data_IF_926201434286
#
_entry.id   IF_926201434286
#
_cell.length_a   1.000
_cell.length_b   1.000
_cell.length_c   1.000
_cell.angle_alpha   90.00
_cell.angle_beta   90.00
_cell.angle_gamma   90.00
#
_symmetry.space_group_name_H-M   'P 1'
#
loop_
_entity.id
_entity.type
_entity.pdbx_description
1 polymer ?
#
# COMPACT_ATOMS: atom_id res chain seq x y z
N UNK A 1 29.25 -14.77 -4.00
CA UNK A 1 30.03 -13.84 -5.21
C UNK A 1 29.26 -12.49 -5.24
N UNK A 2 29.99 -11.33 -5.33
CA UNK A 2 28.60 -9.67 -5.45
C UNK A 2 27.98 -10.22 -6.53
N UNK A 3 26.99 -9.50 -6.54
CA UNK A 3 25.85 -10.21 -7.43
C UNK A 3 25.66 -9.00 -8.33
N UNK A 4 26.54 -8.12 -8.04
CA UNK A 4 26.41 -6.56 -9.00
C UNK A 4 27.68 -6.14 -8.81
N UNK A 5 28.28 -5.24 -10.19
CA UNK A 5 29.86 -4.63 -10.10
C UNK A 5 29.71 -3.47 -8.88
N UNK A 6 28.62 -2.90 -8.73
CA UNK A 6 28.59 -1.69 -7.65
C UNK A 6 27.04 -1.18 -7.64
N UNK A 7 27.08 -1.02 -6.05
CA UNK A 7 25.57 -0.91 -5.47
C UNK A 7 25.84 1.00 -5.42
N UNK A 8 24.52 1.63 -6.27
CA UNK A 8 24.74 3.13 -5.82
C UNK A 8 23.60 3.62 -5.43
N UNK A 9 23.73 4.11 -4.52
CA UNK A 9 22.50 4.70 -3.21
C UNK A 9 21.99 6.33 -4.28
N UNK A 10 21.08 6.37 -4.52
CA UNK A 10 20.46 7.58 -5.06
C UNK A 10 19.90 8.31 -3.89
N UNK A 11 19.98 9.34 -3.75
CA UNK A 11 18.64 10.46 -3.25
C UNK A 11 18.05 11.16 -3.81
N UNK A 12 16.73 11.58 -3.88
CA UNK A 12 15.98 12.00 -5.09
C UNK A 12 14.96 13.57 -4.79
N UNK A 13 15.58 15.04 -4.96
CA UNK A 13 14.85 15.76 -5.17
C UNK A 13 13.94 16.63 -6.16
N UNK A 14 13.15 17.37 -5.94
CA UNK A 14 12.07 17.72 -7.50
C UNK A 14 13.08 18.29 -8.28
N UNK A 15 14.45 18.98 -7.89
CA UNK A 15 15.02 19.77 -9.32
C UNK A 15 16.18 18.47 -9.52
N UNK A 16 17.09 18.06 -8.46
CA UNK A 16 18.38 17.24 -8.72
C UNK A 16 18.05 15.95 -7.81
N UNK A 17 19.04 15.14 -8.41
CA UNK A 17 19.05 13.71 -7.33
C UNK A 17 20.46 13.55 -7.33
N UNK A 18 20.97 13.24 -5.94
CA UNK A 18 22.57 12.44 -5.67
C UNK A 18 22.83 11.51 -6.08
N UNK A 19 24.02 10.87 -6.27
CA UNK A 19 24.47 9.47 -6.91
C UNK A 19 25.77 8.87 -5.82
N UNK A 20 25.43 8.03 -4.80
CA UNK A 20 27.20 7.73 -4.29
C UNK A 20 27.14 6.60 -4.37
N UNK A 21 28.21 6.39 -5.31
CA UNK A 21 28.79 5.01 -5.28
C UNK A 21 30.15 4.66 -4.71
N UNK A 22 31.04 3.63 -4.44
CA UNK A 22 31.85 2.90 -3.46
C UNK A 22 32.98 3.26 -4.42
N UNK A 23 32.96 3.41 -5.94
CA UNK A 23 34.17 3.19 -7.00
C UNK A 23 33.75 4.61 -7.82
N UNK A 24 32.21 4.37 -7.99
CA UNK A 24 31.97 5.96 -9.07
C UNK A 24 31.95 7.35 -8.01
N UNK A 25 32.54 7.33 -6.64
CA UNK A 25 32.29 8.49 -5.91
C UNK A 25 31.04 8.96 -5.85
N UNK A 26 30.64 10.64 -5.35
CA UNK A 26 29.53 11.32 -5.29
C UNK A 26 29.67 12.07 -6.73
N UNK A 27 28.45 12.04 -7.61
CA UNK A 27 27.65 12.51 -8.94
C UNK A 27 26.89 13.13 -8.27
N UNK A 28 26.43 15.01 -9.00
CA UNK A 28 24.68 14.99 -8.96
C UNK A 28 24.25 15.44 -10.41
N UNK A 29 22.89 14.83 -10.41
CA UNK A 29 22.58 15.28 -11.87
C UNK A 29 21.15 16.10 -11.52
N UNK A 30 20.40 16.44 -12.83
CA UNK A 30 19.27 16.90 -13.04
C UNK A 30 17.71 15.68 -12.53
N UNK A 31 16.61 16.49 -12.13
CA UNK A 31 15.86 15.69 -12.52
C UNK A 31 14.96 15.22 -13.71
N UNK A 32 15.49 15.35 -14.92
CA UNK A 32 14.72 15.43 -15.74
C UNK A 32 15.67 14.20 -17.00
N UNK A 33 15.03 14.41 -18.00
CA UNK A 33 15.25 13.10 -19.05
C UNK A 33 16.49 13.34 -19.45
N UNK A 34 17.23 14.37 -19.67
CA UNK A 34 18.84 14.75 -19.84
C UNK A 34 19.60 14.12 -18.85
N UNK A 35 19.71 14.41 -17.44
CA UNK A 35 20.10 14.38 -16.26
C UNK A 35 19.94 12.64 -16.04
N UNK A 36 18.65 11.63 -16.50
CA UNK A 36 18.17 10.38 -16.39
C UNK A 36 19.07 9.97 -17.67
N UNK A 37 19.98 10.49 -18.25
CA UNK A 37 20.59 10.07 -19.69
C UNK A 37 21.91 10.24 -19.36
N UNK A 38 22.34 11.42 -18.43
CA UNK A 38 23.86 11.63 -18.41
C UNK A 38 24.01 10.65 -17.19
N UNK A 39 23.07 10.56 -16.04
CA UNK A 39 23.13 9.38 -15.27
C UNK A 39 23.44 7.74 -15.71
N UNK A 40 22.87 7.10 -16.61
CA UNK A 40 22.28 6.25 -17.06
C UNK A 40 24.39 5.98 -17.99
N UNK A 41 24.71 7.03 -18.67
CA UNK A 41 25.84 6.95 -19.09
C UNK A 41 26.70 6.69 -18.02
N UNK A 42 27.03 7.64 -17.41
CA UNK A 42 27.70 7.01 -16.11
C UNK A 42 28.11 6.31 -15.21
N UNK A 43 27.22 4.88 -15.36
CA UNK A 43 26.59 3.69 -14.93
C UNK A 43 27.38 2.79 -15.08
N UNK A 44 28.12 1.93 -14.72
CA UNK A 44 28.35 0.77 -14.99
C UNK A 44 27.17 -0.33 -15.58
N UNK A 45 27.27 -1.03 -16.48
CA UNK A 45 25.85 -2.17 -16.94
C UNK A 45 25.52 -2.74 -15.83
N UNK A 46 26.22 -3.39 -15.30
CA UNK A 46 25.94 -4.73 -13.53
C UNK A 46 25.81 -3.78 -12.76
N UNK A 47 25.34 -2.62 -12.55
CA UNK A 47 25.30 -1.50 -11.32
C UNK A 47 23.46 -1.98 -10.79
N UNK A 48 23.45 -2.08 -9.19
CA UNK A 48 22.25 -1.87 -8.62
C UNK A 48 21.97 -0.55 -7.72
N UNK A 49 20.84 -0.12 -8.83
CA UNK A 49 20.62 1.83 -8.29
C UNK A 49 19.58 1.01 -6.94
N UNK A 50 19.94 2.16 -6.03
CA UNK A 50 18.80 2.14 -4.67
C UNK A 50 18.42 3.35 -4.76
N UNK A 51 17.36 3.62 -4.79
CA UNK A 51 16.42 4.82 -4.27
C UNK A 51 15.91 4.44 -3.30
N UNK A 52 15.62 5.80 -2.29
CA UNK A 52 14.95 6.38 -1.21
C UNK A 52 13.66 6.20 -1.92
N UNK A 53 12.26 6.02 -1.47
CA UNK A 53 10.78 6.43 -1.70
C UNK A 53 10.26 8.00 -0.91
N UNK A 54 10.98 8.74 -1.56
CA UNK A 54 10.82 9.95 -1.10
C UNK A 54 9.91 10.78 -1.64
N UNK A 55 8.81 10.88 -1.56
CA UNK A 55 7.85 11.60 -1.88
C UNK A 55 7.38 10.79 -3.57
N UNK A 56 7.18 11.95 -4.74
CA UNK A 56 6.96 11.11 -5.58
C UNK A 56 8.37 11.21 -7.10
N UNK A 57 9.31 11.74 -6.47
CA UNK A 57 10.10 12.38 -7.35
C UNK A 57 11.26 10.89 -7.85
N UNK A 58 11.11 9.81 -7.32
CA UNK A 58 11.77 8.96 -7.48
C UNK A 58 11.15 8.05 -8.67
N UNK A 59 9.55 7.95 -8.90
CA UNK A 59 9.18 7.46 -9.82
C UNK A 59 9.79 7.48 -11.75
N UNK A 60 9.52 9.03 -12.06
CA UNK A 60 10.27 9.01 -13.22
C UNK A 60 11.51 8.22 -13.79
N UNK A 61 13.16 8.41 -12.70
CA UNK A 61 13.81 7.55 -12.25
C UNK A 61 13.88 6.05 -12.27
N UNK A 62 13.14 5.93 -11.45
CA UNK A 62 13.09 4.04 -11.53
C UNK A 62 12.76 3.36 -12.35
N UNK A 63 11.57 4.77 -12.96
CA UNK A 63 10.92 3.67 -14.68
C UNK A 63 12.09 4.06 -15.43
N UNK A 64 13.38 4.60 -15.52
CA UNK A 64 13.61 4.87 -16.88
C UNK A 64 14.30 4.20 -16.71
N UNK A 65 15.33 3.82 -15.72
CA UNK A 65 16.31 2.93 -15.61
C UNK A 65 15.79 1.65 -15.80
N UNK A 66 15.30 0.98 -14.86
CA UNK A 66 14.59 0.00 -15.79
C UNK A 66 14.17 -0.27 -17.21
N UNK A 67 13.50 0.53 -17.62
CA UNK A 67 13.59 0.44 -19.44
C UNK A 67 14.47 0.36 -19.89
N UNK A 68 16.06 1.01 -19.65
CA UNK A 68 17.10 0.74 -19.85
C UNK A 68 17.77 -0.46 -19.29
N UNK A 69 17.09 -1.65 -18.62
CA UNK A 69 17.76 -2.87 -18.19
C UNK A 69 18.65 -2.79 -16.85
N UNK A 70 18.76 -1.65 -15.86
CA UNK A 70 19.08 -1.41 -15.29
C UNK A 70 18.54 -2.61 -14.09
N UNK A 71 19.65 -2.84 -12.97
CA UNK A 71 18.80 -3.14 -11.79
C UNK A 71 18.35 -2.10 -10.69
N UNK A 72 17.29 -1.91 -10.58
CA UNK A 72 16.47 -0.77 -9.43
C UNK A 72 15.93 -1.25 -8.43
N UNK A 73 16.26 -0.79 -7.17
CA UNK A 73 15.84 -0.97 -6.35
C UNK A 73 15.15 -0.13 -5.43
N UNK A 74 13.74 0.13 -4.68
CA UNK A 74 13.45 1.25 -4.00
C UNK A 74 12.60 0.63 -2.60
N UNK A 75 13.92 1.50 -1.74
CA UNK A 75 13.78 0.95 -0.25
C UNK A 75 12.82 2.00 0.38
N UNK A 76 12.00 1.69 1.20
CA UNK A 76 11.17 2.37 2.57
C UNK A 76 12.17 3.30 3.02
N UNK A 77 11.95 4.85 2.93
CA UNK A 77 12.30 5.42 3.79
C UNK A 77 12.87 5.07 5.58
N UNK A 78 11.87 5.16 6.16
CA UNK A 78 11.76 4.57 6.91
C UNK A 78 13.09 3.78 7.61
N UNK A 79 12.87 2.29 6.57
CA UNK A 79 14.11 1.87 7.05
C UNK A 79 15.54 2.49 6.82
N UNK A 80 15.86 3.12 5.70
CA UNK A 80 17.27 3.65 5.56
C UNK A 80 17.48 5.02 6.96
N UNK A 81 16.02 5.29 7.44
CA UNK A 81 16.03 6.33 8.34
C UNK A 81 16.71 5.77 9.27
N UNK A 82 16.10 4.17 10.24
CA UNK A 82 16.17 3.81 11.09
C UNK A 82 17.77 2.88 11.12
N UNK A 83 18.10 2.73 9.99
CA UNK A 83 19.58 2.36 9.93
C UNK A 83 20.49 3.59 10.06
N UNK A 84 20.17 4.65 9.89
CA UNK A 84 21.31 6.02 10.16
C UNK A 84 21.03 6.08 11.47
N UNK A 85 20.19 5.83 11.87
CA UNK A 85 19.46 6.13 13.45
C UNK A 85 20.90 5.19 14.20
N UNK A 86 20.75 3.92 13.72
CA UNK A 86 21.50 2.74 14.43
C UNK A 86 22.65 3.10 14.41
N UNK A 87 23.65 3.27 13.16
CA UNK A 87 24.84 4.28 13.07
C UNK A 87 24.93 5.39 13.94
N UNK A 88 23.63 6.08 14.64
CA UNK A 88 24.63 7.35 15.34
C UNK A 88 24.87 8.64 14.50
N UNK A 89 24.39 8.38 13.22
CA UNK A 89 24.57 9.61 12.30
C UNK A 89 24.02 10.98 12.71
N UNK A 90 25.19 12.09 12.48
CA UNK A 90 24.73 13.21 13.21
C UNK A 90 24.63 14.46 11.69
N UNK A 91 25.28 14.10 10.50
CA UNK A 91 25.52 14.44 9.49
C UNK A 91 24.25 14.45 8.23
N UNK A 92 23.50 15.58 8.09
CA UNK A 92 22.22 15.37 7.23
C UNK A 92 22.53 16.60 6.15
N UNK A 93 23.27 15.71 4.67
CA UNK A 93 23.03 16.35 3.18
C UNK A 93 22.62 15.23 2.77
N UNK A 94 22.21 15.95 1.40
CA UNK A 94 21.67 15.46 -0.11
C UNK A 94 23.09 13.76 -0.06
N UNK A 95 24.55 14.88 -0.39
CA UNK A 95 25.01 13.46 -0.53
C UNK A 95 25.84 12.67 0.85
N UNK A 96 25.12 13.23 2.05
CA UNK A 96 25.36 11.58 3.16
C UNK A 96 24.02 11.01 2.64
N UNK A 97 23.14 11.38 2.40
CA UNK A 97 21.57 10.53 1.97
C UNK A 97 22.05 9.20 0.94
N UNK A 98 22.94 10.06 0.05
CA UNK A 98 22.84 9.07 -1.12
C UNK A 98 23.94 7.95 -0.91
N UNK A 99 25.26 8.29 0.05
CA UNK A 99 25.95 7.50 0.87
C UNK A 99 25.57 6.67 1.85
N UNK A 100 24.40 6.57 2.67
CA UNK A 100 23.79 5.85 3.84
C UNK A 100 22.69 5.21 2.93
N UNK A 101 22.00 4.91 1.98
CA UNK A 101 20.98 4.58 0.71
C UNK A 101 22.08 3.54 0.55
N UNK A 102 23.30 3.31 0.06
CA UNK A 102 24.45 2.79 -0.75
C UNK A 102 24.69 1.76 0.53
N UNK A 103 25.34 2.18 1.25
CA UNK A 103 25.52 1.79 2.45
C UNK A 103 24.34 0.70 3.16
N UNK A 104 23.32 1.18 3.03
CA UNK A 104 22.22 0.24 3.67
C UNK A 104 21.70 -1.01 2.82
N UNK A 105 22.11 -0.97 1.20
CA UNK A 105 21.63 -1.85 0.74
C UNK A 105 22.77 -2.90 0.28
N UNK A 106 24.19 -2.18 0.70
CA UNK A 106 25.13 -3.01 0.79
C UNK A 106 25.35 -4.46 1.99
N UNK A 107 24.40 -3.63 3.37
CA UNK A 107 24.33 -4.94 4.45
C UNK A 107 23.23 -5.26 4.40
N UNK A 108 21.91 -4.87 4.00
CA UNK A 108 20.58 -5.29 3.60
C UNK A 108 20.25 -6.18 2.66
N UNK A 109 19.72 -6.96 2.65
CA UNK A 109 18.78 -7.22 1.28
C UNK A 109 17.55 -6.61 0.86
N UNK A 110 17.66 -5.79 -0.45
CA UNK A 110 16.90 -5.19 -0.99
C UNK A 110 15.89 -5.20 -1.93
N UNK A 111 14.59 -4.87 -2.07
CA UNK A 111 13.30 -5.57 -2.49
C UNK A 111 13.76 -4.77 -4.45
N UNK A 112 13.88 -5.87 -5.25
CA UNK A 112 13.91 -5.09 -6.32
C UNK A 112 12.49 -4.64 -6.67
N UNK A 113 12.93 -3.40 -7.91
CA UNK A 113 12.06 -2.34 -8.56
C UNK A 113 10.76 -3.48 -9.32
N UNK A 114 9.49 -3.78 -8.81
CA UNK A 114 8.76 -4.61 -9.63
C UNK A 114 7.94 -3.34 -10.20
N UNK A 115 8.65 -3.36 -11.70
CA UNK A 115 7.85 -2.42 -12.44
C UNK A 115 6.69 -2.54 -13.02
N UNK A 116 5.44 -1.70 -12.23
CA UNK A 116 4.22 -1.63 -12.43
C UNK A 116 3.50 -1.59 -13.93
N UNK A 117 3.15 -2.43 -14.17
CA UNK A 117 2.49 -3.05 -15.37
C UNK A 117 1.79 -1.53 -15.69
N UNK A 118 1.73 -0.48 -17.07
CA UNK A 118 1.07 0.28 -17.47
C UNK A 118 -0.44 0.60 -16.78
N UNK A 119 -1.27 -0.84 -15.97
CA UNK A 119 -2.50 -0.93 -16.33
C UNK A 119 -2.33 -0.47 -14.82
N UNK A 120 -1.31 -0.96 -13.87
CA UNK A 120 -1.47 -1.27 -12.80
C UNK A 120 -0.90 0.33 -12.35
N UNK A 121 -0.34 0.81 -12.87
CA UNK A 121 0.26 2.25 -12.27
C UNK A 121 -1.10 3.27 -12.72
N UNK A 122 -1.74 2.95 -13.73
CA UNK A 122 -2.97 3.67 -13.93
C UNK A 122 -3.98 3.61 -12.52
N UNK A 123 -4.49 2.15 -12.55
CA UNK A 123 -5.49 1.71 -11.13
C UNK A 123 -4.50 2.59 -10.13
N UNK A 124 -3.51 2.60 -9.47
CA UNK A 124 -2.52 3.31 -8.61
C UNK A 124 -3.03 4.38 -8.46
N UNK A 125 -2.74 5.24 -9.59
CA UNK A 125 -3.11 6.75 -9.79
C UNK A 125 -4.82 7.03 -9.52
N UNK A 126 -5.78 6.23 -10.12
CA UNK A 126 -7.55 6.57 -10.17
C UNK A 126 -7.65 6.17 -9.06
N UNK A 127 -6.73 5.02 -8.03
CA UNK A 127 -6.93 5.20 -6.65
C UNK A 127 -6.74 6.15 -5.58
N UNK A 128 -6.04 6.86 -5.84
CA UNK A 128 -4.76 7.64 -5.17
C UNK A 128 -5.91 8.66 -5.23
N UNK A 129 -6.38 9.14 -6.58
CA UNK A 129 -7.88 10.43 -7.27
C UNK A 129 -8.85 10.33 -6.35
N UNK A 130 -9.55 8.75 -6.75
CA UNK A 130 -10.73 8.60 -5.62
C UNK A 130 -10.64 8.80 -3.85
N UNK A 131 -9.46 8.55 -3.86
CA UNK A 131 -9.53 8.49 -2.24
C UNK A 131 -9.49 10.35 -2.01
N UNK A 132 -8.99 10.93 -2.72
CA UNK A 132 -9.08 12.57 -2.61
C UNK A 132 -10.17 12.95 -2.72
N UNK A 133 -10.59 12.54 -3.51
CA UNK A 133 -11.97 12.95 -3.75
C UNK A 133 -13.23 12.31 -2.98
N UNK A 134 -13.41 11.26 -2.31
CA UNK A 134 -14.02 10.78 -1.29
C UNK A 134 -13.50 11.75 -0.47
N UNK A 135 -12.36 11.92 0.50
CA UNK A 135 -12.51 12.86 1.49
C UNK A 135 -13.23 14.37 0.75
N UNK A 136 -12.84 14.95 -0.11
CA UNK A 136 -13.51 16.20 -0.69
C UNK A 136 -14.68 16.10 0.18
N UNK A 137 -15.64 14.88 -1.03
CA UNK A 137 -16.83 14.41 -0.68
C UNK A 137 -17.65 14.53 0.38
N UNK A 138 -16.87 13.73 1.16
CA UNK A 138 -17.16 13.65 3.01
C UNK A 138 -17.28 15.42 3.65
N UNK A 139 -15.96 15.90 3.25
CA UNK A 139 -15.92 17.36 3.77
C UNK A 139 -16.48 18.51 3.28
N UNK A 140 -17.16 17.84 1.51
CA UNK A 140 -18.43 18.75 1.41
C UNK A 140 -19.87 18.46 1.83
N UNK A 141 -19.67 17.58 2.30
CA UNK A 141 -21.40 17.17 2.82
C UNK A 141 -21.26 17.05 4.30
N UNK A 142 -19.95 17.29 5.38
CA UNK A 142 -20.04 18.13 6.75
C UNK A 142 -20.27 19.70 6.41
N UNK A 143 -19.96 20.53 5.32
CA UNK A 143 -19.53 21.77 5.35
C UNK A 143 -21.14 22.01 4.61
N UNK A 144 -21.89 21.63 3.91
CA UNK A 144 -23.68 21.96 4.01
C UNK A 144 -24.15 21.18 5.28
N UNK A 145 -24.15 20.49 5.63
CA UNK A 145 -24.47 20.46 7.13
C UNK A 145 -24.56 21.15 8.16
N UNK A 146 -23.08 21.89 7.64
CA UNK A 146 -22.78 23.24 9.35
C UNK A 146 -23.77 23.91 8.97
N UNK A 147 -23.41 24.33 7.17
CA UNK A 147 -24.09 25.65 6.75
C UNK A 147 -25.97 25.39 6.96
N UNK A 148 -26.55 24.28 6.94
CA UNK A 148 -28.22 24.30 7.51
C UNK A 148 -27.67 23.97 9.03
N UNK A 149 -27.48 24.28 9.93
CA UNK A 149 -27.60 24.51 11.31
C UNK A 149 -27.35 25.99 11.84
N UNK A 150 -26.86 26.66 10.94
CA UNK A 150 -26.50 28.40 10.73
C UNK A 150 -27.68 29.31 11.07
N UNK A 151 -29.08 28.86 11.11
CA UNK A 151 -30.45 29.34 11.30
C UNK A 151 -30.47 30.10 9.93
N UNK A 152 -29.38 31.41 9.47
CA UNK A 152 -29.95 32.24 8.61
C UNK A 152 -28.65 31.39 7.36
N UNK A 153 -28.96 30.35 6.83
CA UNK A 153 -27.92 30.04 5.68
C UNK A 153 -28.18 30.88 4.08
N UNK A 154 -26.45 31.11 3.68
CA UNK A 154 -26.60 31.48 2.60
C UNK A 154 -27.24 30.87 1.64
N UNK A 155 -28.29 31.02 0.34
CA UNK A 155 -28.64 30.53 -0.88
C UNK A 155 -27.43 29.92 -1.47
N UNK A 156 -26.60 31.11 -1.96
CA UNK A 156 -25.61 31.11 -2.36
C UNK A 156 -24.34 30.21 -2.57
N UNK A 157 -24.00 29.89 -1.21
CA UNK A 157 -22.91 29.07 -0.77
C UNK A 157 -23.69 27.96 -0.45
N UNK A 158 -24.84 27.27 -0.55
CA UNK A 158 -25.56 26.19 -0.16
C UNK A 158 -25.60 25.94 -1.50
N UNK A 159 -25.94 26.60 -2.79
CA UNK A 159 -26.27 26.03 -4.54
C UNK A 159 -24.76 26.03 -4.84
N UNK A 160 -23.37 26.49 -4.33
CA UNK A 160 -22.28 26.65 -4.75
C UNK A 160 -21.76 24.58 -4.16
N UNK A 161 -21.68 24.60 -2.72
CA UNK A 161 -21.76 23.30 -2.26
C UNK A 161 -22.32 22.19 -2.90
N UNK A 162 -23.23 22.17 -3.44
CA UNK A 162 -24.27 21.43 -4.14
C UNK A 162 -23.62 21.16 -5.09
N UNK A 163 -23.21 22.14 -5.94
CA UNK A 163 -22.64 21.92 -7.25
C UNK A 163 -21.50 21.27 -6.94
N UNK A 164 -20.17 21.53 -6.22
CA UNK A 164 -18.93 20.90 -6.07
C UNK A 164 -19.42 19.33 -5.75
N UNK A 165 -20.40 19.36 -4.86
CA UNK A 165 -20.70 17.75 -4.23
C UNK A 165 -20.99 16.77 -5.49
N UNK A 166 -22.39 17.20 -6.44
CA UNK A 166 -22.59 16.78 -7.58
C UNK A 166 -21.62 16.32 -8.82
N UNK A 167 -20.32 17.50 -8.92
CA UNK A 167 -19.08 16.88 -9.53
C UNK A 167 -18.36 15.91 -9.12
N UNK A 168 -18.39 16.22 -7.34
CA UNK A 168 -17.46 15.24 -7.25
C UNK A 168 -18.26 13.34 -7.01
N UNK A 169 -19.33 13.69 -6.99
CA UNK A 169 -20.08 12.04 -6.98
C UNK A 169 -20.12 11.71 -8.27
N UNK A 170 -20.44 12.44 -9.53
CA UNK A 170 -19.88 12.29 -10.75
C UNK A 170 -18.44 11.88 -11.38
N UNK A 171 -17.60 12.47 -10.53
CA UNK A 171 -16.19 12.19 -11.25
C UNK A 171 -15.59 10.75 -9.95
N UNK A 172 -16.51 10.69 -8.88
CA UNK A 172 -16.01 9.31 -8.07
C UNK A 172 -16.55 8.33 -8.54
N UNK A 173 -17.94 8.14 -9.47
CA UNK A 173 -17.97 7.08 -9.84
C UNK A 173 -17.48 6.57 -11.46
N UNK A 174 -17.15 7.56 -12.37
CA UNK A 174 -16.37 7.83 -12.93
C UNK A 174 -15.01 6.43 -13.20
N UNK A 175 -14.56 7.41 -12.15
CA UNK A 175 -12.97 6.34 -11.78
C UNK A 175 -13.66 5.11 -11.23
N UNK A 176 -14.81 4.97 -10.33
CA UNK A 176 -14.54 3.54 -10.42
C UNK A 176 -15.43 2.51 -11.34
N UNK A 177 -16.08 3.64 -12.24
CA UNK A 177 -16.29 2.65 -13.76
C UNK A 177 -14.58 1.90 -14.40
N UNK A 178 -14.06 2.87 -14.20
CA UNK A 178 -12.67 3.11 -14.92
C UNK A 178 -11.39 1.88 -14.75
N UNK A 179 -11.80 1.81 -13.01
CA UNK A 179 -11.47 0.94 -12.22
C UNK A 179 -11.53 -0.50 -12.65
N UNK A 180 -12.95 -0.82 -12.56
CA UNK A 180 -13.40 -1.91 -12.72
C UNK A 180 -13.05 -2.89 -13.89
N UNK A 181 -13.54 -1.61 -15.40
CA UNK A 181 -13.19 -2.39 -16.19
C UNK A 181 -11.58 -2.59 -16.59
N UNK A 182 -10.84 -1.30 -16.09
CA UNK A 182 -9.67 -2.00 -15.43
C UNK A 182 -9.06 -3.18 -15.17
N UNK A 183 -9.05 -3.66 -14.27
CA UNK A 183 -9.40 -4.71 -13.30
C UNK A 183 -10.25 -6.08 -14.21
N UNK A 184 -11.57 -5.80 -14.76
CA UNK A 184 -12.05 -7.14 -15.43
C UNK A 184 -11.32 -7.51 -16.39
N UNK A 185 -10.18 -6.54 -17.54
CA UNK A 185 -9.88 -7.16 -18.82
C UNK A 185 -8.75 -8.27 -18.09
N UNK A 186 -7.95 -8.13 -17.07
CA UNK A 186 -6.62 -8.60 -16.73
C UNK A 186 -7.07 -9.42 -15.75
N UNK A 187 -7.69 -9.68 -15.14
CA UNK A 187 -8.45 -10.13 -13.60
C UNK A 187 -9.65 -10.88 -12.88
N UNK A 188 -10.93 -10.58 -14.20
CA UNK A 188 -12.14 -10.93 -13.84
C UNK A 188 -12.06 -12.05 -13.27
N UNK A 189 -11.67 -13.02 -13.01
CA UNK A 189 -11.38 -14.50 -12.51
C UNK A 189 -11.73 -14.14 -10.82
N UNK A 190 -10.53 -13.55 -10.80
CA UNK A 190 -10.37 -13.00 -9.58
C UNK A 190 -10.61 -12.16 -9.08
N UNK A 191 -11.66 -11.22 -9.36
CA UNK A 191 -12.53 -10.37 -9.11
C UNK A 191 -14.35 -10.99 -8.65
N UNK A 192 -14.36 -12.19 -9.56
CA UNK A 192 -15.53 -13.18 -9.36
C UNK A 192 -15.39 -13.80 -7.79
N UNK A 193 -14.36 -14.34 -7.74
CA UNK A 193 -13.77 -15.47 -6.64
C UNK A 193 -14.30 -14.40 -5.20
N UNK A 194 -13.65 -13.21 -5.65
CA UNK A 194 -13.17 -12.35 -4.35
C UNK A 194 -14.75 -11.88 -3.92
N UNK A 195 -15.73 -11.59 -4.84
CA UNK A 195 -16.84 -10.81 -4.79
C UNK A 195 -17.72 -12.03 -3.88
N UNK A 196 -17.55 -13.47 -4.55
CA UNK A 196 -18.27 -14.55 -3.81
C UNK A 196 -18.00 -14.74 -2.51
N UNK A 197 -17.13 -13.92 -1.73
CA UNK A 197 -17.19 -14.61 -0.51
C UNK A 197 -18.20 -13.05 0.28
N UNK A 198 -18.74 -13.69 1.60
CA UNK A 198 -19.59 -12.81 2.05
C UNK A 198 -19.22 -12.16 2.83
N UNK A 199 -19.49 -11.03 2.87
CA UNK A 199 -18.52 -10.05 3.69
C UNK A 199 -17.87 -8.75 2.34
N UNK A 200 -17.29 -9.42 1.47
CA UNK A 200 -16.27 -8.45 0.70
C UNK A 200 -17.29 -8.32 -0.47
N UNK A 201 -17.01 -7.02 -0.47
CA UNK A 201 -17.63 -5.98 -1.68
C UNK A 201 -17.06 -5.85 -2.83
N UNK A 202 -17.42 -5.25 -3.81
CA UNK A 202 -16.70 -5.20 -4.94
C UNK A 202 -15.77 -4.17 -5.03
N UNK A 203 -15.92 -2.84 -4.60
CA UNK A 203 -14.59 -2.02 -4.17
C UNK A 203 -13.74 -2.66 -3.11
N UNK A 204 -13.83 -3.31 -2.16
CA UNK A 204 -12.89 -3.95 -1.75
C UNK A 204 -12.29 -4.67 -2.59
N UNK A 205 -12.53 -5.71 -3.09
CA UNK A 205 -12.42 -6.95 -3.99
C UNK A 205 -11.36 -6.12 -5.21
N UNK A 206 -11.73 -5.22 -6.21
CA UNK A 206 -10.95 -4.25 -6.93
C UNK A 206 -9.57 -4.40 -5.81
N UNK A 207 -9.79 -3.38 -4.72
CA UNK A 207 -8.63 -2.88 -3.99
C UNK A 207 -7.95 -4.00 -3.84
N UNK A 208 -8.36 -5.01 -2.88
CA UNK A 208 -7.16 -6.29 -2.96
C UNK A 208 -6.51 -6.96 -4.23
N UNK A 209 -6.92 -6.64 -4.94
CA UNK A 209 -6.45 -7.41 -6.68
C UNK A 209 -5.48 -6.45 -7.00
N UNK A 210 -5.81 -4.94 -6.84
CA UNK A 210 -4.35 -3.74 -7.45
C UNK A 210 -3.35 -3.55 -6.24
N UNK A 211 -4.16 -3.97 -5.41
CA UNK A 211 -2.80 -4.08 -4.10
C UNK A 211 -2.22 -5.00 -4.03
N UNK A 212 -2.51 -6.02 -4.47
CA UNK A 212 -1.84 -7.64 -4.11
C UNK A 212 -1.33 -8.15 -5.56
N UNK A 213 -1.31 -7.09 -7.01
CA UNK A 213 -0.94 -7.58 -8.43
C UNK A 213 -1.91 -9.10 -8.28
N UNK A 214 -3.50 -9.14 -8.00
CA UNK A 214 -4.11 -10.57 -8.33
C UNK A 214 -3.64 -11.84 -7.41
N UNK A 215 -2.67 -10.89 -6.33
CA UNK A 215 -2.59 -11.67 -5.38
C UNK A 215 -1.47 -12.81 -5.46
N UNK A 216 -0.60 -12.33 -6.51
CA UNK A 216 0.77 -12.73 -6.40
C UNK A 216 2.07 -12.26 -6.27
N UNK A 217 1.87 -11.57 -5.64
CA UNK A 217 2.53 -10.28 -4.85
C UNK A 217 3.20 -11.41 -3.45
N UNK A 218 2.30 -12.26 -2.71
CA UNK A 218 2.56 -12.71 -1.31
C UNK A 218 2.69 -13.86 -1.38
N UNK A 219 3.43 -14.68 -1.05
CA UNK A 219 2.97 -16.40 -1.17
C UNK A 219 2.25 -16.51 -0.15
N UNK A 220 2.19 -15.94 1.20
CA UNK A 220 1.53 -16.69 2.22
C UNK A 220 0.78 -15.58 2.76
N UNK A 221 -0.26 -16.15 2.95
CA UNK A 221 -1.62 -15.24 3.80
C UNK A 221 -1.42 -14.27 4.80
N UNK A 222 -0.08 -14.30 5.79
CA UNK A 222 0.68 -13.98 6.80
C UNK A 222 1.12 -13.13 6.25
N UNK A 223 2.01 -12.59 5.29
CA UNK A 223 2.51 -11.86 4.53
C UNK A 223 1.51 -10.38 4.19
N UNK A 224 0.71 -10.85 3.54
CA UNK A 224 -0.70 -9.73 3.00
C UNK A 224 -1.15 -9.10 4.28
N UNK A 225 -1.57 -10.23 5.59
CA UNK A 225 -1.72 -9.43 6.96
C UNK A 225 -1.35 -8.46 7.23
N UNK A 226 -0.09 -8.84 7.19
CA UNK A 226 1.47 -8.05 7.62
C UNK A 226 1.28 -6.44 7.02
N UNK A 227 1.19 -6.88 5.39
CA UNK A 227 1.00 -5.68 4.84
C UNK A 227 -0.14 -5.11 5.04
N UNK A 228 -0.88 -5.33 5.37
CA UNK A 228 -2.43 -4.60 5.58
C UNK A 228 -2.61 -4.08 6.99
N UNK A 229 -1.69 -4.85 7.94
CA UNK A 229 -1.40 -3.86 9.12
C UNK A 229 -2.36 -4.39 9.98
N UNK A 230 -3.01 -5.76 9.79
CA UNK A 230 -4.43 -5.75 11.26
C UNK A 230 -3.70 -7.40 11.67
N UNK A 231 -2.00 -7.19 11.57
CA UNK A 231 -2.16 -8.46 13.00
C UNK A 231 -1.65 -7.99 13.52
N UNK A 232 -1.27 -8.96 14.86
CA UNK A 232 -1.55 -8.15 16.70
C UNK A 232 -0.09 -8.12 16.45
N UNK A 233 0.20 -6.99 17.19
CA UNK A 233 1.80 -6.49 17.37
C UNK A 233 1.75 -7.09 19.33
N UNK A 234 2.75 -8.47 19.59
CA UNK A 234 3.20 -8.33 21.00
C UNK A 234 4.18 -7.89 21.77
N UNK A 235 3.69 -7.38 23.04
CA UNK A 235 5.08 -6.82 23.73
C UNK A 235 5.17 -7.50 24.82
N UNK A 236 5.50 -8.39 24.58
CA UNK A 236 5.93 -9.19 26.10
C UNK A 236 7.59 -9.06 26.27
N UNK A 237 8.05 -8.82 27.38
CA UNK A 237 9.14 -8.82 28.24
C UNK A 237 9.80 -9.56 29.21
N UNK A 238 10.45 -10.87 29.39
CA UNK A 238 10.29 -11.35 30.85
C UNK A 238 9.03 -11.67 31.32
N UNK A 239 8.66 -12.06 32.90
CA UNK A 239 7.84 -12.76 33.29
C UNK A 239 6.58 -11.21 33.53
N UNK A 240 7.43 -9.96 33.69
CA UNK A 240 6.45 -9.04 34.17
C UNK A 240 6.02 -7.76 33.20
N UNK A 241 6.60 -7.56 32.15
CA UNK A 241 5.85 -7.48 30.98
C UNK A 241 4.84 -7.76 30.05
N UNK A 242 3.56 -7.54 30.21
CA UNK A 242 3.00 -8.18 29.99
C UNK A 242 1.58 -7.45 29.05
N UNK A 243 2.40 -6.32 28.30
CA UNK A 243 1.62 -5.27 27.22
C UNK A 243 0.43 -5.80 26.75
N UNK A 244 -0.86 -4.68 26.64
CA UNK A 244 -1.81 -4.91 26.50
C UNK A 244 -1.37 -4.82 24.32
N UNK A 245 -1.93 -6.43 23.81
CA UNK A 245 -1.68 -6.38 22.49
C UNK A 245 -2.49 -5.30 21.63
N UNK A 246 -2.00 -4.64 20.77
CA UNK A 246 -2.79 -3.87 19.94
C UNK A 246 -2.41 -4.27 18.09
N UNK A 247 -2.92 -3.86 17.50
CA UNK A 247 -2.74 -4.16 16.02
C UNK A 247 -1.51 -3.43 15.91
N UNK A 248 -0.57 -3.63 14.39
CA UNK A 248 0.54 -2.90 14.10
C UNK A 248 -0.15 -1.92 12.99
N UNK A 249 0.08 -0.68 13.42
CA UNK A 249 -0.11 0.92 12.89
C UNK A 249 0.29 0.68 11.51
N UNK A 250 1.58 -0.34 11.30
CA UNK A 250 2.78 -0.44 10.21
C UNK A 250 1.88 -1.16 9.22
N UNK A 251 1.15 -0.48 7.96
CA UNK A 251 0.27 -1.04 6.55
C UNK A 251 -0.06 -0.40 5.91
N UNK A 252 -1.30 -0.99 5.18
CA UNK A 252 -1.91 -0.18 4.30
C UNK A 252 -3.29 -0.13 4.69
N UNK A 253 -3.15 1.45 5.62
CA UNK A 253 -4.12 2.15 6.39
C UNK A 253 -5.70 1.90 5.41
N UNK A 254 -5.32 1.74 4.62
CA UNK A 254 -6.98 2.15 3.47
C UNK A 254 -7.65 0.54 3.14
N UNK A 255 -6.67 -0.67 3.01
CA UNK A 255 -7.53 -1.58 3.33
C UNK A 255 -7.59 -2.40 4.77
N UNK A 256 -6.78 -1.74 5.41
CA UNK A 256 -7.46 -1.98 6.69
C UNK A 256 -8.27 -1.33 7.05
N UNK A 257 -9.33 -0.25 6.80
CA UNK A 257 -10.03 0.47 6.49
C UNK A 257 -11.66 -0.39 6.41
N UNK A 258 -11.22 -0.83 4.97
CA UNK A 258 -12.00 -1.34 4.15
C UNK A 258 -12.83 -2.82 4.94
N UNK A 259 -11.86 -3.55 5.48
CA UNK A 259 -11.81 -4.57 5.45
C UNK A 259 -12.47 -4.72 7.25
N UNK A 260 -12.35 -3.86 8.11
CA UNK A 260 -12.82 -3.71 8.76
C UNK A 260 -14.41 -3.39 9.10
N UNK A 261 -14.94 -2.30 7.81
CA UNK A 261 -16.07 -2.78 7.37
C UNK A 261 -16.55 -3.63 6.76
N UNK A 262 -16.25 -4.01 5.82
CA UNK A 262 -16.04 -5.72 5.73
C UNK A 262 -16.55 -6.77 6.94
N UNK A 263 -15.88 -6.45 7.66
CA UNK A 263 -16.16 -7.32 9.08
C UNK A 263 -18.01 -7.26 9.58
N UNK A 264 -18.06 -5.99 9.44
CA UNK A 264 -19.38 -5.65 10.01
C UNK A 264 -20.76 -6.92 9.39
N UNK A 265 -20.50 -6.53 7.57
CA UNK A 265 -21.02 -7.40 6.91
C UNK A 265 -20.71 -8.77 7.22
N UNK A 266 -19.91 -9.64 7.04
CA UNK A 266 -19.21 -10.85 7.53
C UNK A 266 -19.49 -11.33 8.82
N UNK A 267 -19.60 -10.75 9.90
CA UNK A 267 -20.36 -11.22 11.22
C UNK A 267 -21.88 -11.25 10.82
N UNK A 268 -22.64 -11.06 9.88
CA UNK A 268 -23.88 -11.07 9.84
C UNK A 268 -24.15 -12.66 8.19
N UNK A 269 -23.36 -12.63 7.79
CA UNK A 269 -23.44 -13.24 6.07
C UNK A 269 -22.94 -14.44 5.63
N UNK A 270 -21.09 -14.40 7.13
CA UNK A 270 -20.56 -15.57 6.80
C UNK A 270 -20.34 -16.02 8.21
N UNK A 271 -20.78 -17.25 7.63
CA UNK A 271 -21.13 -18.09 9.36
C UNK A 271 -20.24 -18.68 9.81
N UNK A 272 -18.65 -19.17 9.45
CA UNK A 272 -17.39 -19.12 9.62
C UNK A 272 -16.65 -17.92 10.72
N UNK A 273 -17.12 -16.24 9.85
CA UNK A 273 -16.87 -14.89 11.03
C UNK A 273 -17.66 -14.97 11.98
N UNK A 274 -18.89 -15.00 11.52
CA UNK A 274 -19.53 -15.19 12.73
C UNK A 274 -19.31 -15.66 14.10
N UNK A 275 -19.05 -17.20 14.05
CA UNK A 275 -18.77 -17.58 15.14
C UNK A 275 -17.68 -17.54 15.32
N UNK A 276 -16.79 -17.10 14.74
CA UNK A 276 -15.32 -16.69 15.19
C UNK A 276 -15.40 -15.12 16.13
N UNK A 277 -16.67 -14.33 15.40
CA UNK A 277 -16.60 -13.36 16.49
C UNK A 277 -17.39 -13.15 17.80
N UNK A 278 -18.51 -14.80 17.92
CA UNK A 278 -19.01 -14.47 18.78
C UNK A 278 -18.45 -15.03 20.18
N UNK A 279 -17.59 -16.30 19.60
CA UNK A 279 -16.32 -16.85 20.54
C UNK A 279 -15.32 -16.10 21.06
N UNK A 280 -14.80 -14.98 20.48
CA UNK A 280 -14.20 -13.84 21.11
C UNK A 280 -15.22 -12.77 22.04
N UNK A 281 -16.21 -12.73 21.79
CA UNK A 281 -16.78 -12.11 22.56
C UNK A 281 -17.47 -12.66 23.61
N UNK A 282 -17.54 -13.65 23.69
CA UNK A 282 -17.96 -14.72 24.82
C UNK A 282 -16.50 -14.89 26.02
N UNK A 283 -15.86 -13.81 25.57
CA UNK A 283 -14.72 -14.72 26.09
C UNK A 283 -14.17 -12.85 26.93
N UNK A 284 -15.23 -12.68 27.07
CA UNK A 284 -14.99 -10.78 27.32
C UNK A 284 -14.17 -10.12 26.76
N UNK A 285 -13.75 -10.24 25.81
CA UNK A 285 -13.08 -9.29 24.71
C UNK A 285 -13.48 -8.35 24.16
N UNK A 286 -13.20 -7.02 24.04
CA UNK A 286 -14.13 -5.98 22.84
C UNK A 286 -14.59 -6.70 21.60
N UNK A 287 -15.83 -5.97 21.47
CA UNK A 287 -16.65 -6.27 19.90
C UNK A 287 -15.53 -5.41 19.21
N UNK A 288 -14.61 -4.63 19.06
CA UNK A 288 -13.89 -3.76 18.15
C UNK A 288 -12.60 -4.73 17.95
N UNK A 289 -12.28 -5.12 18.91
CA UNK A 289 -11.00 -6.44 18.44
C UNK A 289 -11.68 -7.93 17.97
N UNK A 290 -13.28 -8.33 18.11
CA UNK A 290 -13.60 -9.46 17.45
C UNK A 290 -13.80 -9.19 15.77
N UNK A 291 -14.00 -7.92 15.43
CA UNK A 291 -14.39 -7.10 14.12
C UNK A 291 -12.86 -6.96 13.65
N UNK A 292 -11.77 -7.06 14.18
CA UNK A 292 -10.59 -7.07 13.68
C UNK A 292 -10.08 -8.00 13.58
N UNK A 293 -10.12 -9.24 14.00
CA UNK A 293 -10.11 -10.75 13.77
C UNK A 293 -10.74 -11.54 12.90
N UNK A 294 -11.93 -10.91 12.93
CA UNK A 294 -13.20 -10.99 11.94
C UNK A 294 -12.09 -10.58 9.96
N UNK A 295 -11.68 -9.62 10.46
CA UNK A 295 -11.03 -8.63 9.59
C UNK A 295 -9.63 -10.04 8.92
N UNK A 296 -9.24 -10.34 9.70
CA UNK A 296 -8.36 -11.10 9.79
C UNK A 296 -8.28 -12.44 8.74
N UNK A 297 -9.36 -12.98 9.57
CA UNK A 297 -10.08 -14.55 9.02
C UNK A 297 -10.58 -13.94 7.39
N UNK A 298 -11.52 -12.72 7.23
CA UNK A 298 -11.66 -12.89 5.93
C UNK A 298 -10.77 -12.80 4.97
N UNK A 299 -9.86 -12.18 5.42
CA UNK A 299 -8.50 -11.81 4.40
C UNK A 299 -7.75 -12.91 3.89
N UNK A 300 -7.63 -13.59 5.05
CA UNK A 300 -7.50 -15.38 4.95
C UNK A 300 -8.03 -16.12 3.71
N UNK A 301 -9.16 -16.14 4.13
CA UNK A 301 -9.93 -16.81 3.29
C UNK A 301 -10.28 -16.22 1.83
N UNK A 302 -10.00 -14.94 1.72
CA UNK A 302 -9.92 -14.19 0.12
C UNK A 302 -8.45 -14.96 -0.46
N UNK A 303 -7.33 -14.76 0.47
CA UNK A 303 -5.58 -15.60 0.42
C UNK A 303 -6.37 -16.62 -0.56
N UNK A 304 -7.06 -17.77 -0.01
CA UNK A 304 -6.87 -19.38 -0.09
C UNK A 304 -7.94 -19.76 -1.38
N UNK A 305 -9.01 -18.61 -1.51
CA UNK A 305 -10.11 -18.67 -2.36
C UNK A 305 -9.15 -17.97 -3.97
N UNK A 306 -8.90 -17.23 -3.75
CA UNK A 306 -7.68 -16.68 -5.14
C UNK A 306 -6.84 -17.42 -5.43
N UNK A 307 -5.63 -17.88 -4.55
CA UNK A 307 -4.78 -18.92 -4.43
C UNK A 307 -5.03 -20.70 -5.55
N UNK A 308 -6.47 -20.90 -4.55
CA UNK A 308 -7.16 -22.04 -5.20
C UNK A 308 -7.51 -22.07 -6.51
N UNK A 309 -8.42 -21.23 -6.92
CA UNK A 309 -9.11 -20.52 -7.79
C UNK A 309 -10.70 -21.10 -7.73
N UNK A 310 -10.78 -21.84 -6.17
CA UNK A 310 -12.28 -22.62 -6.30
C UNK A 310 -12.95 -21.47 -4.95
N UNK A 311 -14.11 -21.76 -6.03
CA UNK A 311 -15.10 -20.40 -5.18
C UNK A 311 -15.76 -20.72 -3.45
N UNK A 312 -15.86 -19.60 -3.36
CA UNK A 312 -16.18 -19.87 -1.73
C UNK A 312 -17.72 -20.90 -1.67
N UNK A 313 -17.20 -21.99 -0.49
CA UNK A 313 -17.76 -23.23 -0.57
C UNK A 313 -18.20 -22.35 1.26
N UNK A 314 -19.00 -22.49 2.09
CA UNK A 314 -19.43 -22.00 3.41
C UNK A 314 -18.96 -23.59 4.62
N UNK A 315 -19.33 -24.75 3.95
CA UNK A 315 -18.58 -25.92 4.40
C UNK A 315 -17.66 -26.33 4.06
N UNK A 316 -16.57 -25.54 3.46
CA UNK A 316 -15.46 -26.06 3.13
C UNK A 316 -14.65 -26.74 4.78
N UNK A 317 -14.43 -27.88 5.00
CA UNK A 317 -13.37 -28.68 5.81
C UNK A 317 -12.11 -29.06 4.87
N UNK A 318 -11.13 -28.60 5.50
CA UNK A 318 -9.68 -28.94 5.09
C UNK A 318 -9.54 -30.64 5.69
N UNK A 319 -9.50 -31.45 4.42
CA UNK A 319 -9.22 -32.67 4.11
C UNK A 319 -7.78 -32.54 4.74
N UNK A 320 -7.46 -32.54 5.58
CA UNK A 320 -5.71 -32.86 6.00
C UNK A 320 -5.46 -34.04 5.80
N UNK A 321 -4.77 -34.14 4.60
CA UNK A 321 -4.32 -35.58 4.37
C UNK A 321 -2.50 -35.30 4.86
#
# INVERSE_FOLDING_TARGET
>A
MKRYTEIIGVDISKAVFDSFGPLSGHAQFTNSDNGFSAFAKALPKDSLIVLEATGYYHYRLAQFLDKKGFAVSVVNPLSVKRFLQMKLAKIKTDKSDAKAICEYAQINDVPKYDAVSHTRSECFQLFRLLESYQKKSTATKNKIHGEQVLGIPSAFVYRSLQRDLKHLEKEIKAIELRLLRLVKKEQQEQLSLLTGIPGIGPKTALFLIIATNGFSKFERASQLCSYVGITPTIRTSGSSVRGKSRISKIGNKRLRNLLFLCSFSACKHNQSCRALYERIVAKGKSKKLALIAVANKLLKQAFAIVKSGRSYDENFSSTLV
#
